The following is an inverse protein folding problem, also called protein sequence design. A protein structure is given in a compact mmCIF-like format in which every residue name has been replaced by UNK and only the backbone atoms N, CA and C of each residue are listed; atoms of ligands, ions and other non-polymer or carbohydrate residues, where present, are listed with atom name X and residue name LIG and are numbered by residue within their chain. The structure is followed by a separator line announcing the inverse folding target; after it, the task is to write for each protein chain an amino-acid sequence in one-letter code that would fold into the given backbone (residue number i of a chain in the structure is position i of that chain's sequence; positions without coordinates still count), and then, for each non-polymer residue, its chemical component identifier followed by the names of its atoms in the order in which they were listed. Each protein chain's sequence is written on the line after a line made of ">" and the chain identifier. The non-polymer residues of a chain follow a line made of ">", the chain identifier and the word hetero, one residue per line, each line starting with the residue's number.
data_IF_728431496099
#
_entry.id   IF_728431496099
#
_cell.length_a   1.000
_cell.length_b   1.000
_cell.length_c   1.000
_cell.angle_alpha   90.00
_cell.angle_beta   90.00
_cell.angle_gamma   90.00
#
_symmetry.space_group_name_H-M   'P 1'
#
loop_
_entity.id
_entity.type
_entity.pdbx_description
1 polymer ?
#
# COMPACT_ATOMS: atom_id res chain seq x y z
N UNK A 1 3.69 32.75 -20.46
CA UNK A 1 3.99 31.24 -19.93
C UNK A 1 3.47 30.45 -21.26
N UNK A 2 3.88 29.48 -21.41
CA UNK A 2 3.96 28.18 -22.79
C UNK A 2 2.37 27.40 -22.33
N UNK A 3 1.44 27.55 -22.90
CA UNK A 3 0.47 26.41 -22.86
C UNK A 3 1.24 25.21 -22.26
N UNK A 4 0.56 24.51 -21.31
CA UNK A 4 1.10 23.29 -20.80
C UNK A 4 0.79 22.08 -21.72
N UNK A 5 1.60 21.30 -21.81
CA UNK A 5 1.99 20.07 -23.07
C UNK A 5 1.26 18.77 -22.10
N UNK A 6 -0.21 18.95 -22.74
CA UNK A 6 -0.90 17.67 -22.14
C UNK A 6 -1.11 16.80 -23.54
N UNK A 7 -1.06 15.68 -22.99
CA UNK A 7 -1.06 14.10 -23.87
C UNK A 7 -2.65 13.99 -23.61
N UNK A 8 -3.30 13.54 -24.78
CA UNK A 8 -4.38 12.96 -24.29
C UNK A 8 -4.61 11.43 -23.92
N UNK A 9 -5.48 11.10 -23.56
CA UNK A 9 -6.04 9.59 -22.72
C UNK A 9 -5.58 8.92 -24.34
N UNK A 10 -5.80 8.83 -25.39
CA UNK A 10 -5.88 8.77 -26.53
C UNK A 10 -4.61 8.05 -26.97
N UNK A 11 -3.44 9.28 -26.83
CA UNK A 11 -2.26 9.13 -26.71
C UNK A 11 -1.17 7.96 -25.79
N UNK A 12 -1.74 8.66 -25.00
CA UNK A 12 -1.06 7.75 -23.56
C UNK A 12 -1.68 6.40 -23.73
N UNK A 13 -2.64 5.88 -24.05
CA UNK A 13 -3.28 4.84 -24.46
C UNK A 13 -2.21 4.09 -25.67
N UNK A 14 -1.88 4.87 -26.80
CA UNK A 14 -1.40 4.55 -28.06
C UNK A 14 -0.09 4.10 -27.94
N UNK A 15 0.79 5.65 -26.62
CA UNK A 15 2.16 5.06 -26.32
C UNK A 15 2.35 3.95 -25.43
N UNK A 16 1.31 3.57 -24.73
CA UNK A 16 1.43 2.50 -23.87
C UNK A 16 1.91 1.05 -24.44
N UNK A 17 1.64 0.67 -25.70
CA UNK A 17 1.43 -0.23 -26.21
C UNK A 17 0.08 -1.02 -26.51
N UNK A 18 -0.53 -1.06 -25.36
CA UNK A 18 -2.17 -1.76 -25.12
C UNK A 18 -2.94 -2.52 -25.58
N UNK A 19 -2.35 -1.75 -27.36
CA UNK A 19 -3.39 -1.82 -28.62
C UNK A 19 -2.52 -2.09 -29.33
N UNK A 20 -0.81 -2.93 -29.74
CA UNK A 20 0.25 -2.93 -30.64
C UNK A 20 0.32 -4.33 -30.53
N UNK A 21 -0.45 -5.24 -31.64
CA UNK A 21 -0.19 -7.02 -31.42
C UNK A 21 1.71 -7.36 -31.71
N UNK A 22 1.54 -7.32 -30.05
CA UNK A 22 2.99 -8.17 -29.47
C UNK A 22 4.00 -7.02 -28.65
N UNK A 23 4.01 -5.74 -28.83
CA UNK A 23 4.26 -5.06 -27.46
C UNK A 23 3.66 -4.78 -26.58
N UNK A 24 2.56 -5.40 -26.35
CA UNK A 24 1.96 -4.63 -24.68
C UNK A 24 1.40 -5.74 -23.77
N UNK A 25 1.63 -5.57 -22.51
CA UNK A 25 1.46 -6.70 -22.01
C UNK A 25 0.32 -7.76 -21.72
N UNK A 26 0.31 -8.98 -21.35
CA UNK A 26 -0.80 -10.25 -21.69
C UNK A 26 -2.15 -9.37 -20.66
N UNK A 27 -2.57 -9.00 -20.81
CA UNK A 27 -4.27 -8.80 -20.15
C UNK A 27 -4.28 -10.24 -19.17
N UNK A 28 -3.87 -10.72 -18.13
CA UNK A 28 -4.26 -11.89 -17.53
C UNK A 28 -4.95 -11.68 -16.31
N UNK A 29 -4.90 -10.32 -16.07
CA UNK A 29 -5.51 -10.28 -14.62
C UNK A 29 -7.23 -10.26 -14.55
N UNK A 30 -7.78 -10.94 -14.11
CA UNK A 30 -9.40 -10.31 -13.79
C UNK A 30 -9.63 -9.84 -12.64
N UNK A 31 -11.00 -9.08 -12.41
CA UNK A 31 -11.12 -8.46 -11.09
C UNK A 31 -11.07 -9.23 -9.62
N UNK A 32 -11.11 -10.76 -9.69
CA UNK A 32 -10.35 -11.57 -8.53
C UNK A 32 -8.99 -10.98 -8.23
N UNK A 33 -8.25 -10.85 -9.20
CA UNK A 33 -7.13 -10.92 -9.54
C UNK A 33 -6.57 -9.56 -8.79
N UNK A 34 -7.03 -8.63 -9.55
CA UNK A 34 -7.11 -7.11 -8.95
C UNK A 34 -7.50 -6.86 -7.47
N UNK A 35 -8.19 -7.29 -7.29
CA UNK A 35 -8.79 -7.12 -5.71
C UNK A 35 -7.95 -7.22 -4.48
N UNK A 36 -7.35 -9.36 -5.54
CA UNK A 36 -6.11 -9.82 -4.33
C UNK A 36 -4.66 -9.01 -4.48
N UNK A 37 -4.75 -8.56 -5.49
CA UNK A 37 -3.43 -7.59 -5.87
C UNK A 37 -3.34 -6.36 -4.79
N UNK A 38 -4.25 -5.85 -5.12
CA UNK A 38 -4.79 -4.25 -4.18
C UNK A 38 -4.67 -4.87 -2.79
N UNK A 39 -5.43 -5.30 -2.42
CA UNK A 39 -5.59 -5.79 -0.76
C UNK A 39 -4.48 -6.36 -0.11
N UNK A 40 -3.22 -7.11 -1.35
CA UNK A 40 -2.12 -7.21 -0.92
C UNK A 40 -1.12 -6.26 -0.93
N UNK A 41 -1.67 -5.37 -1.65
CA UNK A 41 -0.58 -3.84 -1.43
C UNK A 41 -0.88 -3.00 -0.25
N UNK A 42 -2.35 -2.91 0.27
CA UNK A 42 -2.34 -2.37 1.47
C UNK A 42 -2.29 -2.65 2.73
N UNK A 43 -2.69 -4.14 2.52
CA UNK A 43 -2.81 -5.23 4.00
C UNK A 43 -1.02 -5.32 3.92
N UNK A 44 -0.36 -4.72 4.55
CA UNK A 44 0.79 -4.82 5.14
C UNK A 44 1.37 -3.96 6.55
N UNK A 45 2.84 -3.42 6.22
CA UNK A 45 3.24 -2.88 7.52
C UNK A 45 1.96 -1.80 8.56
N UNK A 46 1.82 -0.97 7.47
CA UNK A 46 0.77 0.22 8.13
C UNK A 46 -0.48 -0.88 8.95
N UNK A 47 -1.14 -1.82 8.88
CA UNK A 47 -1.97 -2.13 9.99
C UNK A 47 -1.23 -3.37 10.89
N UNK A 48 0.31 -3.98 10.68
CA UNK A 48 1.16 -4.99 11.23
C UNK A 48 1.91 -4.10 12.38
N UNK A 49 2.41 -2.62 12.15
CA UNK A 49 3.31 -2.55 12.53
C UNK A 49 2.81 -1.28 13.18
N UNK A 50 2.55 -0.10 12.08
CA UNK A 50 1.69 1.36 12.01
C UNK A 50 0.65 1.51 13.04
N UNK A 51 -0.02 0.16 13.25
CA UNK A 51 -1.32 0.07 14.52
C UNK A 51 -0.85 0.62 15.48
N UNK A 52 0.39 -0.15 15.96
CA UNK A 52 0.96 0.74 17.90
C UNK A 52 1.30 1.63 17.58
N UNK A 53 1.51 2.09 16.25
CA UNK A 53 2.44 3.71 16.30
C UNK A 53 0.94 4.76 16.30
N UNK A 54 -0.29 4.14 15.77
CA UNK A 54 -1.69 5.16 15.88
C UNK A 54 -2.20 5.03 17.20
N UNK A 55 -1.69 3.68 17.74
CA UNK A 55 -2.51 3.78 19.45
C UNK A 55 -1.68 4.19 19.97
N UNK A 56 -0.40 4.10 20.23
CA UNK A 56 0.69 5.16 20.95
C UNK A 56 0.54 6.68 20.98
N UNK A 57 -0.58 7.38 19.88
CA UNK A 57 -0.51 8.47 20.03
C UNK A 57 -2.14 9.08 20.26
N UNK A 58 -3.14 7.79 19.58
CA UNK A 58 -4.93 8.07 19.95
C UNK A 58 -5.06 7.55 20.84
N UNK A 59 -4.11 6.75 21.60
CA UNK A 59 -4.80 5.62 22.70
C UNK A 59 -5.82 4.76 22.45
N UNK A 60 -7.35 4.53 23.00
CA UNK A 60 -8.33 4.01 22.47
C UNK A 60 -8.86 4.46 21.62
N UNK A 61 -8.89 6.00 20.89
CA UNK A 61 -9.79 6.82 20.21
C UNK A 61 -9.07 6.39 18.49
N UNK A 62 -7.90 5.32 18.71
CA UNK A 62 -7.44 5.00 17.31
C UNK A 62 -8.11 5.08 16.50
N UNK A 63 -9.78 3.95 16.62
CA UNK A 63 -10.59 3.83 15.90
C UNK A 63 -11.17 4.98 15.05
N UNK A 64 -11.43 6.35 15.91
CA UNK A 64 -11.70 7.60 15.38
C UNK A 64 -10.41 7.96 14.19
N UNK A 65 -9.14 7.62 14.95
CA UNK A 65 -8.46 7.97 13.23
C UNK A 65 -8.52 7.52 12.57
N UNK A 66 -8.47 5.98 12.67
CA UNK A 66 -8.93 5.01 11.35
C UNK A 66 -9.69 5.11 10.86
N UNK A 67 -10.77 5.31 11.03
CA UNK A 67 -12.70 6.14 10.14
C UNK A 67 -12.45 7.77 9.87
N UNK A 68 -11.49 8.49 10.59
CA UNK A 68 -10.62 9.63 9.76
C UNK A 68 -9.90 9.53 8.27
N UNK A 69 -9.30 8.74 8.63
CA UNK A 69 -8.19 8.05 7.59
C UNK A 69 -9.14 7.45 6.30
N UNK A 70 -9.64 7.07 6.59
CA UNK A 70 -10.85 6.26 5.86
C UNK A 70 -11.58 6.74 5.27
N UNK A 71 -12.31 7.99 5.88
CA UNK A 71 -12.84 8.72 5.17
C UNK A 71 -12.15 9.82 3.86
N UNK A 72 -11.24 9.97 4.24
CA UNK A 72 -9.85 10.65 3.34
C UNK A 72 -9.83 9.90 2.23
N UNK A 73 -9.29 8.58 2.48
CA UNK A 73 -9.22 7.42 1.50
C UNK A 73 -9.84 7.20 0.83
N UNK A 74 -11.55 7.26 1.06
CA UNK A 74 -12.62 7.01 0.07
C UNK A 74 -12.82 7.72 -0.91
N UNK A 75 -12.72 9.27 -0.60
CA UNK A 75 -12.45 10.59 -1.80
C UNK A 75 -11.73 10.18 -2.45
N UNK A 76 -10.36 9.59 -2.46
CA UNK A 76 -9.24 9.95 -3.19
C UNK A 76 -9.59 8.48 -4.25
N UNK A 77 -10.00 7.31 -3.51
CA UNK A 77 -11.03 5.99 -4.30
C UNK A 77 -11.63 6.50 -5.29
N UNK A 78 -12.71 7.42 -5.06
CA UNK A 78 -13.15 7.46 -5.85
C UNK A 78 -12.45 8.39 -7.22
N UNK A 79 -11.88 9.15 -6.87
CA UNK A 79 -11.02 10.01 -8.36
C UNK A 79 -10.45 8.86 -8.63
N UNK A 80 -9.23 8.44 -8.13
CA UNK A 80 -8.58 6.94 -8.73
C UNK A 80 -9.57 6.09 -9.52
N UNK A 81 -10.54 5.35 -9.23
CA UNK A 81 -11.75 4.53 -10.12
C UNK A 81 -12.50 5.36 -11.48
N UNK A 82 -12.77 6.22 -11.06
CA UNK A 82 -12.99 7.20 -12.31
C UNK A 82 -11.82 7.40 -13.19
N UNK A 83 -10.83 8.00 -13.02
CA UNK A 83 -9.69 8.09 -13.82
C UNK A 83 -8.65 7.21 -14.19
N UNK A 84 -8.83 6.20 -13.45
CA UNK A 84 -8.29 4.68 -13.62
C UNK A 84 -9.23 4.09 -14.52
N UNK A 85 -10.20 4.16 -14.53
CA UNK A 85 -11.26 3.33 -15.76
C UNK A 85 -11.45 4.19 -16.71
N UNK A 86 -11.22 5.40 -16.99
CA UNK A 86 -11.09 6.40 -17.84
C UNK A 86 -9.82 6.48 -18.73
N UNK A 87 -8.75 6.19 -18.25
CA UNK A 87 -7.35 6.17 -18.45
C UNK A 87 -6.33 4.85 -18.08
N UNK A 88 -6.81 3.50 -18.42
CA UNK A 88 -6.34 2.51 -18.38
C UNK A 88 -4.96 1.79 -18.88
N UNK A 89 -4.09 2.75 -18.45
CA UNK A 89 -2.60 2.86 -18.72
C UNK A 89 -1.70 2.50 -17.66
N UNK A 90 -0.46 1.79 -17.44
CA UNK A 90 0.60 1.63 -16.58
C UNK A 90 1.44 3.21 -15.91
N UNK A 91 0.55 3.65 -15.34
CA UNK A 91 1.26 4.80 -14.79
C UNK A 91 0.76 5.77 -13.51
N UNK A 92 -0.50 5.47 -13.08
CA UNK A 92 -1.64 5.84 -12.33
C UNK A 92 -1.28 7.05 -12.00
N UNK A 93 -0.75 8.37 -10.94
CA UNK A 93 -1.03 9.64 -10.68
C UNK A 93 -0.32 10.07 -11.71
N UNK A 94 0.74 9.79 -11.87
CA UNK A 94 1.44 10.63 -13.20
C UNK A 94 0.85 10.48 -14.25
N UNK A 95 0.16 9.70 -15.04
CA UNK A 95 -0.52 9.49 -16.21
C UNK A 95 -1.75 10.34 -15.98
N UNK A 96 -2.03 10.67 -14.90
CA UNK A 96 -3.23 11.21 -14.74
C UNK A 96 -3.29 12.81 -14.52
N UNK A 97 -2.13 13.17 -13.72
CA UNK A 97 -1.63 14.34 -13.61
C UNK A 97 -1.20 14.80 -15.13
N UNK A 98 -0.77 14.15 -16.30
CA UNK A 98 -0.21 14.64 -17.37
C UNK A 98 -1.43 14.62 -18.59
N UNK A 99 -2.22 14.08 -17.93
CA UNK A 99 -3.84 14.35 -18.81
C UNK A 99 -4.43 15.44 -18.44
N UNK A 100 -4.83 15.69 -17.67
CA UNK A 100 -5.61 16.72 -16.71
C UNK A 100 -4.61 18.05 -16.61
N UNK A 101 -3.59 17.81 -16.27
CA UNK A 101 -2.62 19.28 -15.96
C UNK A 101 -1.39 19.40 -16.40
N UNK A 102 -1.21 18.78 -17.31
CA UNK A 102 0.01 18.86 -18.09
C UNK A 102 1.50 18.07 -17.82
N UNK A 103 2.64 18.52 -18.64
CA UNK A 103 3.84 18.06 -18.13
C UNK A 103 4.20 18.13 -17.25
N UNK A 104 4.26 19.81 -16.67
CA UNK A 104 4.95 20.29 -15.37
C UNK A 104 4.85 19.33 -14.39
N UNK A 105 3.47 19.86 -13.68
CA UNK A 105 2.61 18.81 -13.17
C UNK A 105 3.25 17.44 -12.76
N UNK A 106 2.61 17.03 -14.03
CA UNK A 106 3.07 15.40 -14.44
C UNK A 106 4.31 15.03 -13.89
N UNK A 107 5.41 15.45 -14.02
CA UNK A 107 6.84 15.59 -13.67
C UNK A 107 7.33 15.38 -12.18
N UNK A 108 6.50 16.75 -11.65
CA UNK A 108 6.58 17.04 -10.21
C UNK A 108 5.90 15.49 -9.35
N UNK A 109 4.89 15.34 -10.19
CA UNK A 109 4.19 13.73 -9.61
C UNK A 109 4.90 12.82 -9.29
N UNK A 110 5.78 12.69 -10.58
CA UNK A 110 6.52 11.28 -11.40
C UNK A 110 7.52 11.18 -9.70
N UNK A 111 8.04 12.67 -9.64
CA UNK A 111 9.39 12.65 -8.54
C UNK A 111 8.56 12.59 -7.10
N UNK A 112 7.16 12.67 -6.81
CA UNK A 112 6.56 12.88 -5.44
C UNK A 112 6.68 10.92 -5.59
N UNK A 113 5.68 10.27 -6.45
CA UNK A 113 5.49 9.02 -6.51
C UNK A 113 7.11 8.24 -6.34
N UNK A 114 7.89 8.59 -7.34
CA UNK A 114 9.42 7.55 -6.73
C UNK A 114 10.12 7.74 -5.63
N UNK A 115 9.71 8.79 -5.05
CA UNK A 115 9.90 9.00 -3.24
C UNK A 115 9.22 8.47 -2.46
N UNK A 116 7.53 8.28 -2.60
CA UNK A 116 7.10 7.27 -1.89
C UNK A 116 6.98 6.20 -2.22
N UNK A 117 7.05 5.70 -3.18
CA UNK A 117 7.30 4.28 -3.01
C UNK A 117 8.95 4.19 -2.68
N UNK A 118 9.77 4.82 -2.55
CA UNK A 118 11.23 4.27 -2.30
C UNK A 118 11.61 4.33 -0.81
N UNK A 119 10.34 4.98 -0.13
CA UNK A 119 10.22 5.54 1.32
C UNK A 119 9.31 4.32 1.79
N UNK A 120 8.20 4.28 1.25
CA UNK A 120 7.38 3.23 1.44
C UNK A 120 8.06 1.74 1.56
N UNK A 121 8.43 1.06 0.54
CA UNK A 121 9.54 -0.29 0.35
C UNK A 121 10.48 0.17 1.77
N UNK A 122 11.30 1.26 2.04
CA UNK A 122 12.12 0.91 3.08
C UNK A 122 11.22 0.65 4.55
N UNK A 123 9.93 1.56 4.33
CA UNK A 123 8.59 1.37 5.73
C UNK A 123 8.53 -0.01 5.85
N UNK A 124 8.13 -0.50 5.02
CA UNK A 124 7.51 -2.20 4.83
C UNK A 124 8.91 -2.85 4.79
N UNK A 125 10.16 -3.32 4.85
CA UNK A 125 11.19 -3.98 5.09
C UNK A 125 11.63 -3.69 6.29
N UNK A 126 10.95 -2.38 6.92
CA UNK A 126 11.21 -2.28 8.56
C UNK A 126 10.54 -3.18 9.11
N UNK A 127 9.50 -2.48 9.15
CA UNK A 127 8.17 -3.54 9.55
C UNK A 127 8.36 -4.88 9.39
N UNK A 128 9.21 -5.31 8.63
CA UNK A 128 9.53 -7.21 8.46
C UNK A 128 10.33 -7.43 9.14
N UNK A 129 11.58 -6.68 9.68
CA UNK A 129 12.85 -6.91 10.07
C UNK A 129 12.06 -7.03 11.45
N UNK A 130 10.83 -5.92 12.07
CA UNK A 130 10.56 -6.62 13.67
C UNK A 130 9.78 -7.53 14.21
N UNK A 131 8.89 -8.15 12.93
CA UNK A 131 8.40 -9.25 12.56
C UNK A 131 9.10 -10.98 12.68
N UNK A 132 10.63 -10.22 11.74
CA UNK A 132 11.77 -11.48 12.03
C UNK A 132 12.26 -11.65 13.53
N UNK A 133 12.55 -10.75 13.89
CA UNK A 133 13.32 -10.78 15.05
C UNK A 133 12.18 -10.94 16.07
N UNK A 134 10.81 -10.53 16.10
CA UNK A 134 10.28 -11.57 17.50
C UNK A 134 9.94 -12.64 16.89
N UNK A 135 9.94 -12.85 16.00
CA UNK A 135 10.07 -14.67 15.59
C UNK A 135 10.92 -14.96 16.00
N UNK A 136 12.04 -15.07 15.86
CA UNK A 136 13.51 -15.58 16.76
C UNK A 136 13.21 -15.23 17.80
N UNK A 137 13.08 -14.47 18.32
CA UNK A 137 12.70 -14.54 20.15
C UNK A 137 11.49 -15.66 20.53
N UNK A 138 10.59 -15.35 19.96
CA UNK A 138 9.35 -16.32 20.01
C UNK A 138 9.61 -18.03 20.04
N UNK A 139 10.80 -18.07 19.07
CA UNK A 139 10.99 -19.55 18.74
C UNK A 139 12.24 -20.18 18.81
N UNK A 140 13.21 -19.21 19.14
CA UNK A 140 14.82 -19.40 19.38
C UNK A 140 14.93 -18.92 20.59
N UNK A 141 14.48 -17.85 21.44
CA UNK A 141 14.84 -17.37 22.45
C UNK A 141 16.01 -15.91 21.96
N UNK A 142 16.49 -15.90 20.68
CA UNK A 142 17.56 -15.42 20.26
C UNK A 142 16.61 -14.18 19.80
N UNK A 143 17.67 -13.13 20.13
CA UNK A 143 17.54 -11.45 19.34
C UNK A 143 18.45 -11.34 18.52
N UNK A 144 18.35 -10.67 17.45
CA UNK A 144 19.28 -9.68 16.84
C UNK A 144 19.92 -8.85 17.41
N UNK A 145 21.37 -8.70 17.64
CA UNK A 145 21.57 -7.64 18.54
C UNK A 145 21.17 -6.31 17.90
N UNK A 146 21.27 -5.36 19.02
CA UNK A 146 20.20 -3.98 18.36
C UNK A 146 21.40 -3.42 17.03
N UNK A 147 22.25 -3.73 17.23
CA UNK A 147 23.53 -2.90 16.12
C UNK A 147 23.17 -2.95 15.02
N UNK A 148 22.72 -4.30 14.79
CA UNK A 148 22.48 -4.85 13.52
C UNK A 148 20.55 -4.99 13.12
N UNK A 149 19.34 -5.27 14.12
CA UNK A 149 18.21 -5.04 14.05
C UNK A 149 17.41 -3.50 13.92
N UNK A 150 18.37 -2.72 14.24
CA UNK A 150 17.98 -0.92 14.44
C UNK A 150 18.52 0.19 13.33
N UNK A 151 18.32 1.23 12.61
CA UNK A 151 18.86 2.41 11.90
C UNK A 151 19.11 3.05 13.24
N UNK A 152 20.09 4.11 12.67
CA UNK A 152 21.18 4.58 13.45
C UNK A 152 19.96 5.42 14.71
N UNK A 153 18.86 6.13 13.81
CA UNK A 153 18.05 7.01 14.39
C UNK A 153 17.01 6.55 15.95
N UNK A 154 17.62 4.76 15.57
CA UNK A 154 16.76 4.07 16.81
C UNK A 154 17.80 3.53 17.51
N UNK A 155 19.38 4.03 17.72
CA UNK A 155 20.30 3.46 18.34
C UNK A 155 20.75 1.81 17.71
N UNK A 156 20.51 1.35 16.30
CA UNK A 156 21.61 0.37 15.41
C UNK A 156 22.72 0.95 14.78
N UNK A 157 23.39 0.38 14.07
CA UNK A 157 24.10 0.96 12.75
C UNK A 157 23.43 0.97 11.42
N UNK A 158 22.67 -0.50 11.19
CA UNK A 158 21.99 -0.74 10.58
C UNK A 158 20.96 -2.13 10.71
N UNK A 159 19.53 -1.84 9.78
CA UNK A 159 18.54 -2.82 9.96
C UNK A 159 19.10 -4.06 9.13
N UNK A 160 19.76 -4.70 9.39
CA UNK A 160 20.38 -6.15 8.50
C UNK A 160 19.25 -6.81 7.96
N UNK A 161 18.27 -7.06 8.61
CA UNK A 161 17.24 -7.73 8.41
C UNK A 161 16.39 -7.02 6.89
N UNK A 162 16.39 -5.78 7.07
CA UNK A 162 15.39 -4.99 5.97
C UNK A 162 16.66 -4.86 4.61
N UNK A 163 17.74 -4.88 4.80
CA UNK A 163 18.29 -5.13 3.86
C UNK A 163 18.50 -6.03 2.77
N UNK A 164 18.62 -6.49 3.85
CA UNK A 164 18.00 -8.78 3.25
C UNK A 164 17.30 -8.77 2.61
N UNK A 165 15.61 -8.45 2.71
CA UNK A 165 14.83 -8.79 1.82
C UNK A 165 14.57 -7.51 1.16
N UNK A 166 14.73 -6.07 0.63
CA UNK A 166 15.03 -5.82 -0.28
C UNK A 166 16.17 -6.23 -1.21
N UNK A 167 17.17 -6.57 -1.02
CA UNK A 167 18.18 -7.05 -1.66
C UNK A 167 17.35 -8.66 -2.30
N UNK A 168 16.83 -9.36 -1.48
CA UNK A 168 15.90 -10.89 -2.19
C UNK A 168 15.03 -10.57 -3.00
N UNK A 169 14.27 -9.30 -2.71
CA UNK A 169 13.16 -8.65 -3.58
C UNK A 169 13.66 -7.93 -4.79
N UNK A 170 14.77 -7.26 -4.90
CA UNK A 170 15.17 -6.95 -6.13
C UNK A 170 15.89 -8.14 -7.00
N UNK A 171 16.72 -8.99 -6.51
CA UNK A 171 17.10 -10.40 -7.19
C UNK A 171 16.05 -11.08 -7.63
N UNK A 172 14.91 -11.39 -6.79
CA UNK A 172 13.25 -12.10 -7.55
C UNK A 172 13.05 -11.00 -8.60
N UNK A 173 13.16 -9.70 -8.74
CA UNK A 173 12.66 -8.76 -9.95
C UNK A 173 13.43 -8.95 -10.91
N UNK A 174 14.91 -8.81 -10.40
CA UNK A 174 15.47 -8.58 -11.70
C UNK A 174 15.52 -10.44 -12.76
N UNK A 175 15.16 -11.09 -12.03
CA UNK A 175 15.46 -12.75 -12.49
C UNK A 175 13.90 -12.49 -13.40
N UNK A 176 13.14 -11.58 -13.36
CA UNK A 176 11.93 -11.59 -14.00
C UNK A 176 10.60 -12.31 -13.63
N UNK A 177 10.59 -12.60 -11.96
CA UNK A 177 9.47 -13.07 -11.34
C UNK A 177 8.21 -12.64 -12.36
N UNK A 178 7.96 -13.38 -13.40
CA UNK A 178 6.19 -13.50 -13.56
C UNK A 178 5.55 -13.94 -13.03
N UNK A 179 5.68 -13.09 -11.49
CA UNK A 179 4.67 -13.80 -10.46
C UNK A 179 3.34 -14.30 -11.20
N UNK A 180 3.36 -15.46 -10.61
CA UNK A 180 1.59 -16.06 -11.02
C UNK A 180 0.81 -15.16 -10.14
N UNK A 181 -0.32 -14.58 -10.66
CA UNK A 181 -1.55 -13.69 -9.67
C UNK A 181 -2.22 -14.40 -8.94
N UNK A 182 -2.29 -16.08 -9.07
CA UNK A 182 -2.63 -16.86 -7.95
C UNK A 182 -1.67 -17.13 -6.98
N UNK A 183 -0.26 -16.66 -6.53
CA UNK A 183 0.62 -16.40 -5.73
C UNK A 183 0.46 -15.40 -4.96
N UNK A 184 0.02 -14.23 -5.26
CA UNK A 184 -0.23 -13.03 -5.08
C UNK A 184 -1.91 -13.29 -4.15
N UNK A 185 -2.74 -13.73 -5.00
CA UNK A 185 -3.83 -13.70 -4.47
C UNK A 185 -4.15 -14.79 -3.34
N UNK A 186 -3.15 -15.38 -3.11
CA UNK A 186 -3.13 -16.56 -1.92
C UNK A 186 -1.92 -15.84 -1.01
N UNK A 187 -1.34 -15.00 -0.38
CA UNK A 187 -1.30 -14.50 -0.11
C UNK A 187 -1.98 -13.04 0.59
N UNK A 188 -2.65 -12.70 -0.29
CA UNK A 188 -3.85 -11.79 0.07
C UNK A 188 -4.55 -12.17 0.98
N UNK A 189 -5.12 -13.66 0.33
CA UNK A 189 -6.42 -14.64 1.68
C UNK A 189 -5.69 -14.63 2.87
N UNK A 190 -4.39 -15.41 3.10
CA UNK A 190 -3.54 -15.71 4.02
C UNK A 190 -3.58 -14.37 5.18
N UNK A 191 -2.55 -13.55 4.34
CA UNK A 191 -3.09 -12.28 5.24
C UNK A 191 -4.76 -11.39 5.62
N UNK A 192 -5.54 -11.60 5.45
CA UNK A 192 -7.46 -11.53 5.49
C UNK A 192 -7.40 -12.80 6.73
N UNK A 193 -6.98 -13.99 6.84
CA UNK A 193 -7.09 -15.37 7.40
C UNK A 193 -6.68 -14.74 8.75
N UNK A 194 -5.55 -14.18 8.67
CA UNK A 194 -4.76 -13.91 9.43
C UNK A 194 -5.03 -12.74 10.92
N UNK A 195 -5.53 -11.49 9.96
CA UNK A 195 -6.60 -10.42 10.55
C UNK A 195 -7.49 -11.10 10.97
N UNK A 196 -8.52 -11.57 10.67
CA UNK A 196 -9.94 -12.26 10.95
C UNK A 196 -9.23 -13.26 12.11
N UNK A 197 -8.54 -13.93 12.41
CA UNK A 197 -8.31 -14.40 13.40
C UNK A 197 -8.16 -13.87 14.53
N UNK A 198 -7.07 -12.98 14.00
CA UNK A 198 -6.42 -12.04 15.06
C UNK A 198 -7.81 -11.01 16.13
N UNK A 199 -8.66 -10.50 15.05
CA UNK A 199 -9.80 -9.61 15.40
C UNK A 199 -10.31 -10.93 16.27
N UNK A 200 -10.77 -12.31 15.90
CA UNK A 200 -11.21 -13.55 16.87
C UNK A 200 -10.91 -13.66 18.48
N UNK A 201 -9.62 -13.83 18.36
CA UNK A 201 -9.01 -14.00 19.55
C UNK A 201 -8.65 -12.93 20.22
N UNK A 202 -8.45 -11.67 19.63
CA UNK A 202 -8.58 -10.38 20.41
C UNK A 202 -10.03 -9.99 20.88
N UNK A 203 -11.25 -9.91 20.67
CA UNK A 203 -12.39 -10.19 21.19
C UNK A 203 -12.52 -11.20 22.73
N UNK A 204 -11.97 -12.36 22.54
CA UNK A 204 -12.14 -13.55 23.49
C UNK A 204 -11.09 -12.98 24.88
N UNK A 205 -10.46 -11.75 24.25
CA UNK A 205 -9.44 -11.77 25.57
C UNK A 205 -9.91 -9.75 26.02
N UNK A 206 -10.63 -9.65 25.36
CA UNK A 206 -11.07 -8.25 25.63
C UNK A 206 -11.62 -7.84 27.20
N UNK A 207 -10.79 -6.55 27.45
CA UNK A 207 -11.13 -6.16 29.11
C UNK A 207 -11.66 -4.48 28.48
N UNK A 208 -12.97 -4.12 28.66
CA UNK A 208 -13.36 -3.34 28.75
C UNK A 208 -13.22 -1.72 29.42
N UNK A 209 -11.90 -2.11 30.45
CA UNK A 209 -11.32 -0.93 31.55
C UNK A 209 -10.43 -0.35 30.14
N UNK A 210 -10.04 -1.30 29.36
CA UNK A 210 -8.84 -0.22 28.45
C UNK A 210 -9.37 0.51 27.59
N UNK A 211 -10.45 1.00 27.62
CA UNK A 211 -10.83 1.67 26.47
C UNK A 211 -11.18 3.00 27.43
N UNK A 212 -10.59 3.23 28.88
CA UNK A 212 -10.82 4.36 29.71
C UNK A 212 -10.01 4.84 30.48
N UNK A 213 -9.33 5.78 30.12
CA UNK A 213 -9.50 6.98 29.39
C UNK A 213 -9.83 7.13 27.69
N UNK A 214 -10.46 6.79 26.61
CA UNK A 214 -11.20 7.07 25.75
C UNK A 214 -10.53 7.92 24.85
N UNK A 215 -10.15 9.08 25.20
CA UNK A 215 -9.49 9.91 24.18
C UNK A 215 -8.44 10.64 25.18
N UNK A 216 -7.36 10.13 25.91
CA UNK A 216 -6.39 10.90 26.82
C UNK A 216 -5.89 11.81 26.23
N UNK A 217 -5.11 11.85 25.01
CA UNK A 217 -4.42 13.15 23.99
C UNK A 217 -5.62 13.90 23.78
N UNK A 218 -6.84 13.73 23.92
CA UNK A 218 -7.55 14.96 23.27
C UNK A 218 -7.91 14.28 21.72
N UNK A 219 -8.40 15.25 20.65
CA UNK A 219 -8.62 16.07 19.33
C UNK A 219 -7.15 15.93 18.74
N UNK A 220 -5.96 16.32 19.75
CA UNK A 220 -4.65 15.98 19.03
C UNK A 220 -4.01 14.96 18.58
N UNK A 221 -4.14 13.54 19.73
CA UNK A 221 -3.86 12.66 20.03
C UNK A 221 -4.45 11.56 18.80
N UNK A 222 -5.55 12.18 18.47
CA UNK A 222 -6.68 11.36 17.61
C UNK A 222 -5.90 11.60 15.88
N UNK A 223 -5.57 13.25 15.67
CA UNK A 223 -5.16 13.60 14.54
C UNK A 223 -3.84 13.22 14.28
N UNK A 224 -3.04 12.83 15.47
CA UNK A 224 -1.71 12.51 15.17
C UNK A 224 -2.28 10.79 14.69
N UNK A 225 -2.90 10.40 15.47
CA UNK A 225 -2.88 8.99 15.00
C UNK A 225 -3.76 8.72 13.61
N UNK A 226 -4.16 9.36 13.22
CA UNK A 226 -5.07 9.70 11.53
C UNK A 226 -4.03 10.05 10.99
N UNK A 227 -2.99 10.43 11.24
CA UNK A 227 -1.82 10.71 10.06
C UNK A 227 -0.83 9.57 9.92
N UNK A 228 -0.61 9.02 11.33
CA UNK A 228 0.28 7.56 10.97
C UNK A 228 -0.60 6.45 10.61
N UNK A 229 -1.92 6.85 10.78
CA UNK A 229 -3.09 5.43 10.52
C UNK A 229 -3.28 5.69 8.39
N UNK A 230 -2.67 6.67 7.70
CA UNK A 230 -3.37 7.01 6.55
C UNK A 230 -2.40 6.12 5.78
N UNK A 231 -0.60 5.76 6.52
CA UNK A 231 0.06 4.56 6.20
C UNK A 231 -0.67 3.52 5.53
N UNK A 232 -1.42 3.35 6.26
CA UNK A 232 -2.62 1.56 6.63
C UNK A 232 -3.18 1.22 5.41
N UNK A 233 -3.52 3.27 4.11
CA UNK A 233 -4.41 2.84 3.57
C UNK A 233 -3.53 2.94 1.83
N UNK A 234 -2.21 3.30 2.43
CA UNK A 234 -1.64 3.28 0.78
C UNK A 234 -1.56 2.01 0.23
N UNK A 235 -1.70 2.19 -1.05
CA UNK A 235 -1.56 0.89 -2.06
C UNK A 235 -2.69 0.61 -3.24
N UNK A 236 -4.31 1.01 -2.79
CA UNK A 236 -4.85 1.01 -3.83
C UNK A 236 -4.83 2.12 -4.86
N UNK A 237 -3.62 2.87 -5.40
CA UNK A 237 -3.40 3.37 -6.31
C UNK A 237 -2.39 2.04 -7.43
N UNK A 238 -1.63 1.50 -6.54
CA UNK A 238 -1.03 -0.18 -7.61
C UNK A 238 -2.24 -1.03 -8.54
N UNK A 239 -3.30 -0.74 -8.06
CA UNK A 239 -4.57 -1.44 -9.03
C UNK A 239 -4.45 -1.08 -10.46
N UNK A 240 -4.25 0.79 -10.28
CA UNK A 240 -4.16 1.31 -11.65
C UNK A 240 -2.81 1.26 -12.12
N UNK A 241 -1.58 0.74 -11.82
CA UNK A 241 -0.69 0.50 -12.66
C UNK A 241 -0.65 -0.94 -13.48
N UNK A 242 -1.43 -1.86 -12.88
CA UNK A 242 -1.50 -3.35 -13.70
C UNK A 242 -3.08 -2.89 -14.70
N UNK A 243 -3.38 -1.73 -15.03
CA UNK A 243 -4.11 -1.48 -16.34
C UNK A 243 -3.62 -2.00 -17.68
N UNK A 244 -2.56 -2.25 -17.91
CA UNK A 244 -2.47 -3.07 -19.30
C UNK A 244 -2.40 -4.24 -18.68
N UNK A 245 -2.35 -4.83 -17.72
CA UNK A 245 -2.62 -6.72 -17.33
C UNK A 245 -3.72 -6.77 -16.99
N UNK A 246 -4.64 -5.42 -16.69
CA UNK A 246 -5.98 -5.84 -16.25
C UNK A 246 -7.05 -6.08 -17.57
N UNK A 247 -7.94 -7.30 -17.07
CA UNK A 247 -9.31 -7.80 -18.44
C UNK A 247 -10.04 -6.82 -18.13
N UNK A 248 -10.45 -6.25 -19.32
CA UNK A 248 -11.78 -5.29 -19.16
C UNK A 248 -11.14 -3.95 -18.37
N UNK A 249 -10.44 -3.42 -18.31
CA UNK A 249 -10.06 -2.50 -17.22
C UNK A 249 -10.82 -1.41 -16.66
N UNK A 250 -11.27 -0.98 -17.61
CA UNK A 250 -12.51 -0.01 -17.82
C UNK A 250 -13.31 -0.27 -16.76
N UNK A 251 -13.95 -1.38 -16.70
CA UNK A 251 -14.91 -1.79 -15.66
C UNK A 251 -14.13 -1.94 -14.49
N UNK A 252 -13.30 -3.46 -14.24
CA UNK A 252 -12.60 -3.82 -13.35
C UNK A 252 -11.52 -3.02 -12.51
N UNK A 253 -10.85 -2.26 -13.18
CA UNK A 253 -10.08 -0.94 -12.25
C UNK A 253 -10.91 -0.49 -11.06
N UNK A 254 -12.34 0.30 -11.69
CA UNK A 254 -13.11 0.62 -10.85
C UNK A 254 -13.72 0.19 -9.78
N UNK A 255 -14.07 -0.83 -9.79
CA UNK A 255 -14.38 -2.01 -8.86
C UNK A 255 -13.67 -2.76 -8.22
N UNK A 256 -11.97 -2.98 -8.44
CA UNK A 256 -11.03 -3.64 -7.68
C UNK A 256 -10.75 -2.35 -6.55
N UNK A 257 -10.47 -1.31 -7.31
CA UNK A 257 -10.43 0.09 -6.32
C UNK A 257 -11.28 -0.07 -5.03
N UNK A 258 -12.57 0.24 -5.50
CA UNK A 258 -13.80 0.51 -4.50
C UNK A 258 -13.84 -0.70 -3.25
N UNK A 259 -13.59 -2.05 -3.89
CA UNK A 259 -13.61 -3.75 -3.04
C UNK A 259 -12.51 -2.98 -2.13
N UNK A 260 -11.31 -2.86 -2.81
CA UNK A 260 -10.27 -3.12 -1.82
C UNK A 260 -10.63 -1.99 -0.62
N UNK A 261 -11.16 -0.83 -0.84
CA UNK A 261 -11.29 0.21 0.28
C UNK A 261 -12.48 0.41 0.97
N UNK A 262 -13.26 -0.84 0.68
CA UNK A 262 -14.77 -0.99 1.38
C UNK A 262 -14.28 -2.27 2.27
N UNK A 263 -13.12 -3.75 1.92
CA UNK A 263 -13.09 -4.05 2.57
C UNK A 263 -11.67 -3.98 3.91
N UNK A 264 -10.61 -3.32 3.35
CA UNK A 264 -9.52 -2.95 4.18
C UNK A 264 -9.72 -1.46 4.85
#
# INVERSE_FOLDING_TARGET
>A
MSAPRIKSPQLLMAESGADREGHGLKRTMGLFQLICFGVGAIVGTGIFVGLSDSVAQAGPAVVVSFILAAITCVFTAFSFAELGGAIPVSGSSYSFAYAGLGEGTAFLVGWCLLLEYGVSVSAVAVGWSQYVNELLHSLMGVQLPAALSAGPSDGGIVNLPAVIVIALASVLLIRGVRESARATAAMAVLKLVVLVAFCAIGFSAFKHGNLTPFSPAGLGGIGAGTTAAFFSYIGFDAITTAGEEAKDPRRNIPIAILVCIGLV
#
